data_IF_135230736625
#
_entry.id   IF_135230736625
#
_cell.length_a   1.000
_cell.length_b   1.000
_cell.length_c   1.000
_cell.angle_alpha   90.00
_cell.angle_beta   90.00
_cell.angle_gamma   90.00
#
_symmetry.space_group_name_H-M   'P 1'
#
loop_
_entity.id
_entity.type
_entity.pdbx_description
1 polymer ?
#
# COMPACT_ATOMS: atom_id res chain seq x y z
N UNK A 1 17.38 -7.43 12.59
CA UNK A 1 16.85 -8.47 11.48
C UNK A 1 15.40 -7.99 11.25
N UNK A 2 15.27 -7.76 10.53
CA UNK A 2 13.71 -7.38 10.20
C UNK A 2 13.30 -8.70 9.81
N UNK A 3 11.22 -8.54 9.72
CA UNK A 3 10.75 -9.43 9.52
C UNK A 3 10.50 -8.95 8.00
N UNK A 4 9.81 -10.22 7.31
CA UNK A 4 9.50 -10.53 6.08
C UNK A 4 8.60 -9.02 5.33
N UNK A 5 7.74 -8.73 6.17
CA UNK A 5 6.90 -7.83 5.34
C UNK A 5 7.74 -6.25 5.68
N UNK A 6 8.77 -6.12 6.47
CA UNK A 6 9.50 -5.03 6.74
C UNK A 6 10.23 -5.05 5.31
N UNK A 7 11.16 -6.38 5.49
CA UNK A 7 11.77 -6.50 4.14
C UNK A 7 10.92 -6.03 2.97
N UNK A 8 9.85 -6.75 2.40
CA UNK A 8 8.62 -6.69 1.26
C UNK A 8 8.56 -4.61 0.93
N UNK A 9 8.46 -4.02 1.97
CA UNK A 9 8.04 -2.88 1.98
C UNK A 9 9.41 -2.12 1.12
N UNK A 10 10.83 -2.53 1.99
CA UNK A 10 11.80 -2.22 1.57
C UNK A 10 11.92 -2.21 0.27
N UNK A 11 11.40 -3.12 -0.61
CA UNK A 11 12.02 -4.03 -1.37
C UNK A 11 11.09 -3.00 -2.59
N UNK A 12 9.65 -2.60 -2.00
CA UNK A 12 8.53 -1.96 -3.02
C UNK A 12 9.03 -0.36 -3.42
N UNK A 13 9.66 0.40 -2.30
CA UNK A 13 10.20 1.19 -1.95
C UNK A 13 11.30 1.66 -2.79
N UNK A 14 12.72 0.79 -2.71
CA UNK A 14 13.42 0.47 -3.80
C UNK A 14 13.22 0.63 -5.01
N UNK A 15 12.00 0.05 -5.39
CA UNK A 15 11.73 -0.54 -6.83
C UNK A 15 11.13 1.28 -7.45
N UNK A 16 10.28 1.83 -6.74
CA UNK A 16 9.57 3.31 -6.55
C UNK A 16 11.05 4.33 -7.18
N UNK A 17 11.81 4.24 -6.14
CA UNK A 17 12.76 5.25 -6.59
C UNK A 17 13.90 4.94 -7.59
N UNK A 18 13.99 3.67 -8.12
CA UNK A 18 14.58 3.34 -9.04
C UNK A 18 14.10 4.08 -10.17
N UNK A 19 12.72 3.09 -10.19
CA UNK A 19 12.12 3.44 -11.77
C UNK A 19 10.58 4.24 -11.63
N UNK A 20 10.86 5.33 -10.66
CA UNK A 20 9.87 6.35 -10.42
C UNK A 20 8.45 5.63 -10.53
N UNK A 21 7.32 6.81 -9.78
CA UNK A 21 5.96 6.72 -9.87
C UNK A 21 5.07 5.63 -11.26
N UNK A 22 5.85 5.91 -12.31
CA UNK A 22 4.97 5.79 -13.34
C UNK A 22 4.81 4.43 -13.48
N UNK A 23 6.01 3.69 -12.87
CA UNK A 23 5.84 2.01 -12.45
C UNK A 23 4.47 1.62 -11.61
N UNK A 24 3.59 2.47 -11.00
CA UNK A 24 3.22 2.06 -10.42
C UNK A 24 1.24 1.36 -11.61
N UNK A 25 1.48 2.30 -12.58
CA UNK A 25 0.70 1.58 -13.47
C UNK A 25 0.94 0.48 -14.47
N UNK A 26 1.62 -0.09 -14.20
CA UNK A 26 2.05 -1.15 -15.09
C UNK A 26 2.53 -2.54 -14.19
N UNK A 27 1.69 -2.86 -13.78
CA UNK A 27 1.66 -4.17 -13.02
C UNK A 27 2.40 -5.67 -12.96
N UNK A 28 2.74 -5.63 -14.51
CA UNK A 28 2.92 -6.94 -14.88
C UNK A 28 5.02 -6.43 -14.54
N UNK A 29 5.28 -5.10 -14.78
CA UNK A 29 6.73 -5.11 -14.91
C UNK A 29 6.93 -4.65 -13.39
N UNK A 30 6.14 -4.51 -12.38
CA UNK A 30 6.36 -4.76 -11.19
C UNK A 30 6.46 -6.06 -10.79
N UNK A 31 5.39 -6.49 -11.10
CA UNK A 31 5.76 -8.46 -10.39
C UNK A 31 7.11 -8.81 -10.69
N UNK A 32 7.33 -8.26 -12.40
CA UNK A 32 8.64 -9.24 -12.21
C UNK A 32 9.85 -8.84 -11.60
N UNK A 33 9.90 -6.93 -11.40
CA UNK A 33 10.75 -6.55 -10.39
C UNK A 33 10.64 -7.01 -8.91
N UNK A 34 9.74 -7.30 -8.27
CA UNK A 34 9.45 -7.76 -6.77
C UNK A 34 10.02 -8.92 -7.18
N UNK A 35 10.09 -9.72 -8.34
CA UNK A 35 10.53 -11.18 -7.67
C UNK A 35 12.12 -11.22 -7.98
N UNK A 36 13.03 -10.09 -8.59
CA UNK A 36 14.36 -9.84 -8.32
C UNK A 36 14.49 -9.17 -7.08
N UNK A 37 13.27 -8.48 -6.59
CA UNK A 37 13.86 -7.20 -5.11
C UNK A 37 14.01 -7.94 -3.89
N UNK A 38 12.59 -9.01 -3.90
CA UNK A 38 11.78 -9.42 -2.66
C UNK A 38 11.62 -11.17 -3.02
N UNK A 39 12.81 -12.25 -3.67
CA UNK A 39 12.74 -13.11 -4.15
C UNK A 39 12.10 -14.01 -3.08
N UNK A 40 11.05 -15.21 -3.08
CA UNK A 40 10.59 -16.11 -2.07
C UNK A 40 9.55 -15.28 -1.63
N UNK A 41 9.08 -14.22 -1.75
CA UNK A 41 8.18 -13.33 -1.11
C UNK A 41 6.71 -12.86 -1.82
N UNK A 42 5.83 -14.42 -2.74
CA UNK A 42 4.97 -14.57 -3.53
C UNK A 42 3.97 -13.99 -3.25
N UNK A 43 3.49 -14.59 -1.74
CA UNK A 43 1.83 -13.93 -1.62
C UNK A 43 2.30 -12.42 -1.32
N UNK A 44 2.99 -12.12 -0.58
CA UNK A 44 3.06 -10.25 -0.88
C UNK A 44 3.04 -9.57 -2.18
N UNK A 45 4.04 -10.31 -3.38
CA UNK A 45 4.02 -9.86 -4.31
C UNK A 45 2.55 -9.81 -5.24
N UNK A 46 1.93 -11.15 -4.99
CA UNK A 46 0.61 -11.02 -6.02
C UNK A 46 -0.03 -10.40 -5.13
N UNK A 47 -0.26 -9.96 -3.55
CA UNK A 47 -1.08 -9.21 -3.13
C UNK A 47 -1.10 -7.39 -3.57
N UNK A 48 0.28 -7.02 -4.07
CA UNK A 48 0.47 -5.79 -4.30
C UNK A 48 -0.23 -5.72 -5.67
N UNK A 49 0.25 -6.49 -6.70
CA UNK A 49 -0.16 -6.80 -8.06
C UNK A 49 -1.83 -6.70 -8.57
N UNK A 50 -2.40 -7.12 -7.42
CA UNK A 50 -3.43 -7.42 -7.15
C UNK A 50 -4.37 -5.64 -6.80
N UNK A 51 -3.14 -5.45 -6.06
CA UNK A 51 -3.96 -4.10 -5.39
C UNK A 51 -3.40 -2.71 -6.64
N UNK A 52 -2.54 -3.30 -7.33
CA UNK A 52 -1.83 -1.64 -8.34
C UNK A 52 -3.49 -2.23 -9.65
N UNK A 53 -3.83 -2.85 -9.85
CA UNK A 53 -4.64 -3.85 -10.77
C UNK A 53 -6.05 -3.19 -10.59
N UNK A 54 -6.42 -2.93 -9.27
CA UNK A 54 -7.72 -2.47 -8.62
C UNK A 54 -7.66 -1.08 -8.63
N UNK A 55 -6.43 -0.17 -8.99
CA UNK A 55 -5.95 1.31 -9.30
C UNK A 55 -5.59 1.49 -7.87
N UNK A 56 -5.05 0.94 -6.89
CA UNK A 56 -4.61 1.55 -5.99
C UNK A 56 -3.69 2.46 -6.00
N UNK A 57 -2.96 2.00 -6.49
CA UNK A 57 -1.37 2.89 -6.60
C UNK A 57 -1.77 4.57 -6.73
N UNK A 58 -2.38 4.47 -8.03
CA UNK A 58 -3.12 5.30 -8.52
C UNK A 58 -3.67 6.35 -7.45
N UNK A 59 -4.88 6.18 -6.81
CA UNK A 59 -5.09 7.03 -5.99
C UNK A 59 -4.54 7.11 -5.15
N UNK A 60 -3.67 6.44 -4.41
CA UNK A 60 -2.81 7.24 -3.16
C UNK A 60 -1.89 7.91 -3.50
N UNK A 61 -1.59 7.67 -5.05
CA UNK A 61 -0.21 9.17 -5.70
C UNK A 61 -1.07 10.14 -5.35
N UNK A 62 -2.17 10.33 -6.15
CA UNK A 62 -2.77 11.28 -6.44
C UNK A 62 -3.20 12.11 -5.05
N UNK A 63 -3.36 11.02 -4.17
CA UNK A 63 -4.03 11.38 -2.89
C UNK A 63 -2.75 12.17 -1.94
N UNK A 64 -1.18 11.56 -2.05
CA UNK A 64 -0.75 12.01 -1.95
C UNK A 64 0.11 13.48 -1.26
N UNK A 65 -0.19 14.30 -1.88
CA UNK A 65 -0.01 15.72 -2.02
C UNK A 65 -1.54 16.68 -0.83
N UNK A 66 -2.77 16.04 -0.88
CA UNK A 66 -3.38 16.30 -0.11
C UNK A 66 -3.46 16.35 1.34
N UNK A 67 -4.54 17.22 1.88
CA UNK A 67 -4.28 17.34 3.76
C UNK A 67 -4.59 15.96 3.88
N UNK A 68 -3.78 15.66 5.45
CA UNK A 68 -4.22 14.36 5.85
C UNK A 68 -5.85 14.04 6.06
N UNK A 69 -7.02 14.55 6.08
CA UNK A 69 -8.14 14.06 6.58
C UNK A 69 -8.26 13.49 5.08
N UNK A 70 -8.06 14.25 3.98
CA UNK A 70 -8.24 13.89 2.99
C UNK A 70 -7.72 12.29 2.38
N UNK A 71 -6.25 12.28 2.61
CA UNK A 71 -5.27 10.98 2.50
C UNK A 71 -5.67 9.82 3.39
N UNK A 72 -6.61 10.30 4.21
CA UNK A 72 -6.45 8.85 5.46
C UNK A 72 -8.31 8.35 4.77
N UNK A 73 -9.33 8.97 4.05
CA UNK A 73 -10.12 8.87 3.74
C UNK A 73 -9.53 8.12 2.49
N UNK A 74 -8.91 8.23 1.49
CA UNK A 74 -8.24 7.57 0.49
C UNK A 74 -7.48 6.13 0.94
N UNK A 75 -7.18 6.40 1.90
CA UNK A 75 -6.46 5.41 2.27
C UNK A 75 -7.06 4.19 3.06
N UNK A 76 -8.40 4.48 3.81
CA UNK A 76 -9.36 3.31 4.31
C UNK A 76 -10.27 3.43 2.88
N UNK A 77 -10.51 4.08 2.15
CA UNK A 77 -11.53 3.49 0.71
C UNK A 77 -10.48 2.54 -0.07
N UNK A 78 -9.19 2.74 -0.27
CA UNK A 78 -8.44 1.89 -0.67
C UNK A 78 -8.44 0.66 -0.27
N UNK A 79 -8.41 0.11 1.00
CA UNK A 79 -8.33 -0.95 1.80
C UNK A 79 -10.02 -1.77 1.50
N UNK A 80 -10.93 -0.95 1.70
CA UNK A 80 -12.02 -1.52 1.81
C UNK A 80 -12.17 -2.02 0.25
N UNK A 81 -11.83 -0.56 -0.31
CA UNK A 81 -12.06 -1.43 -2.12
C UNK A 81 -11.28 -2.96 -2.11
N UNK A 82 -9.93 -2.89 -1.73
CA UNK A 82 -9.43 -4.58 -2.26
C UNK A 82 -9.86 -5.48 -1.29
N UNK A 83 -10.61 -5.02 -0.63
CA UNK A 83 -11.06 -6.13 0.41
C UNK A 83 -12.38 -6.66 -0.39
N UNK A 84 -12.87 -5.72 -0.56
CA UNK A 84 -14.17 -6.00 -1.47
C UNK A 84 -13.66 -6.82 -2.76
N UNK A 85 -13.26 -6.24 -3.48
CA UNK A 85 -12.72 -6.62 -5.13
C UNK A 85 -11.70 -7.99 -5.61
N UNK A 86 -10.99 -8.41 -4.12
CA UNK A 86 -10.55 -9.37 -4.20
C UNK A 86 -10.39 -10.64 -3.14
N UNK A 87 -11.49 -10.16 -2.00
CA UNK A 87 -11.78 -11.32 -1.29
C UNK A 87 -10.20 -11.28 -0.20
N UNK A 88 -9.51 -10.54 -0.28
CA UNK A 88 -8.68 -10.77 1.16
C UNK A 88 -8.92 -10.47 2.22
N UNK A 89 -8.46 -11.00 3.41
CA UNK A 89 -8.63 -10.09 4.63
C UNK A 89 -8.00 -8.55 4.68
N UNK A 90 -9.56 -8.08 5.35
CA UNK A 90 -8.71 -6.89 6.36
C UNK A 90 -7.60 -6.32 6.03
N UNK A 91 -6.81 -7.50 7.12
CA UNK A 91 -5.67 -7.54 7.51
C UNK A 91 -4.55 -7.53 6.23
N UNK A 92 -4.84 -8.13 4.95
CA UNK A 92 -3.89 -8.38 4.20
C UNK A 92 -4.30 -6.79 3.42
N UNK A 93 -5.30 -6.65 3.25
CA UNK A 93 -5.39 -5.24 2.36
C UNK A 93 -4.83 -4.06 2.57
N UNK A 94 -4.81 -4.05 4.38
CA UNK A 94 -3.87 -2.64 4.88
C UNK A 94 -2.78 -2.70 4.64
N UNK A 95 -2.02 -4.42 4.61
CA UNK A 95 -0.42 -4.52 4.43
C UNK A 95 -0.04 -3.95 3.52
N UNK A 96 -1.27 -4.44 1.74
CA UNK A 96 -1.01 -4.02 0.46
C UNK A 96 -1.07 -2.34 0.47
N UNK A 97 -1.84 -1.61 1.10
CA UNK A 97 -2.27 -0.27 0.55
C UNK A 97 -0.91 0.36 1.35
N UNK A 98 -0.80 -0.18 2.67
CA UNK A 98 0.78 0.83 3.63
C UNK A 98 1.71 -0.09 2.96
N UNK A 99 1.93 -1.01 2.36
CA UNK A 99 3.33 -0.74 1.35
C UNK A 99 3.30 0.07 0.54
N UNK A 100 2.66 0.11 -0.32
CA UNK A 100 2.42 1.17 -1.68
C UNK A 100 2.85 2.72 -1.10
N UNK A 101 1.67 3.19 0.13
CA UNK A 101 1.80 4.25 0.82
C UNK A 101 3.38 4.25 1.25
N UNK A 102 4.28 3.67 2.15
CA UNK A 102 5.24 3.95 2.38
C UNK A 102 6.40 3.75 1.46
N UNK A 103 6.09 3.35 -0.16
CA UNK A 103 7.22 3.59 -0.96
C UNK A 103 6.87 4.84 -1.96
N UNK A 104 5.46 5.22 -1.62
CA UNK A 104 5.13 6.53 -2.04
C UNK A 104 5.72 7.72 -1.17
N UNK A 105 6.10 7.42 0.16
CA UNK A 105 6.66 8.73 1.15
C UNK A 105 5.37 8.84 1.70
N UNK A 106 4.38 8.28 1.39
CA UNK A 106 3.56 8.52 2.62
C UNK A 106 3.33 7.89 4.18
N UNK A 107 2.98 8.29 5.18
CA UNK A 107 3.41 7.84 6.66
C UNK A 107 2.21 7.73 6.65
N UNK A 108 1.06 6.75 7.24
CA UNK A 108 0.36 6.23 7.16
C UNK A 108 0.68 6.63 9.14
N UNK A 109 1.11 6.20 9.80
CA UNK A 109 1.45 6.35 10.53
C UNK A 109 1.41 7.60 11.79
N UNK A 110 1.73 8.27 10.80
CA UNK A 110 2.13 9.81 11.34
C UNK A 110 0.54 10.47 11.24
N UNK A 111 -0.87 10.40 10.34
CA UNK A 111 -1.64 10.26 10.15
C UNK A 111 -2.30 10.99 11.27
N UNK A 112 -3.34 11.96 11.31
CA UNK A 112 -3.71 11.96 12.81
C UNK A 112 -4.98 10.62 12.58
N UNK A 113 -5.17 10.13 13.92
CA UNK A 113 -5.45 8.99 13.82
C UNK A 113 -7.31 8.93 14.93
N UNK A 114 -7.25 10.21 15.87
CA UNK A 114 -8.33 10.55 16.67
C UNK A 114 -9.74 9.71 16.52
N UNK A 115 -9.17 10.19 16.57
CA UNK A 115 -9.56 10.19 16.87
C UNK A 115 -10.29 9.08 16.61
N UNK A 116 -10.35 8.76 16.56
CA UNK A 116 -10.85 8.30 16.38
C UNK A 116 -10.67 7.53 17.20
N UNK A 117 -10.79 8.28 17.76
CA UNK A 117 -11.16 7.45 17.99
C UNK A 117 -11.31 7.40 18.87
N UNK A 118 -11.66 7.40 19.29
CA UNK A 118 -11.99 7.53 19.02
C UNK A 118 -12.61 6.23 19.83
N UNK A 119 -12.93 6.66 19.75
CA UNK A 119 -12.87 6.38 20.41
C UNK A 119 -13.04 5.64 20.72
N UNK A 120 -13.52 6.21 20.64
CA UNK A 120 -13.63 5.30 20.73
C UNK A 120 -14.06 4.71 21.42
N UNK A 121 -14.38 5.15 21.60
CA UNK A 121 -14.67 4.24 21.94
C UNK A 121 -14.97 4.08 21.71
N UNK A 122 -14.95 3.85 22.12
CA UNK A 122 -14.64 3.51 21.98
C UNK A 122 -15.06 2.67 22.19
N UNK A 123 -15.55 3.22 22.85
CA UNK A 123 -14.85 3.06 23.00
C UNK A 123 -14.66 3.16 22.98
#
# INVERSE_FOLDING_TARGET
>A
MGNAKENFKQALYAVIETYGTEILNDSRRINALLMDYAPGQTRERKLIVSALEEGIGGDLLKARDRDSSELKLCVNRCIRCLVDATWVTEEAAQFAVDSISYALGIRITELPQKKINASAPKQ
#
